data_IF_322696143241
#
_entry.id   IF_322696143241
#
_cell.length_a   1.000
_cell.length_b   1.000
_cell.length_c   1.000
_cell.angle_alpha   90.00
_cell.angle_beta   90.00
_cell.angle_gamma   90.00
#
_symmetry.space_group_name_H-M   'P 1'
#
loop_
_entity.id
_entity.type
_entity.pdbx_description
1 polymer ?
#
# COMPACT_ATOMS: atom_id res chain seq x y z
N UNK A 1 3.21 4.23 -6.86
CA UNK A 1 2.58 3.06 -7.79
C UNK A 1 3.15 1.77 -7.19
N UNK A 2 2.10 0.87 -6.58
CA UNK A 2 2.41 -0.06 -6.28
C UNK A 2 1.61 -1.03 -7.25
N UNK A 3 2.43 -2.20 -7.66
CA UNK A 3 2.05 -2.47 -9.27
C UNK A 3 3.31 -3.79 -9.91
N UNK A 4 2.79 -4.82 -9.78
CA UNK A 4 3.44 -6.06 -10.41
C UNK A 4 4.09 -5.30 -12.39
N UNK A 5 3.14 -4.90 -12.75
CA UNK A 5 3.36 -4.70 -14.13
C UNK A 5 3.39 -2.69 -14.26
N UNK A 6 4.10 -2.67 -15.10
CA UNK A 6 3.86 -0.63 -15.18
C UNK A 6 2.51 -0.51 -16.30
N UNK A 7 1.83 0.33 -16.25
CA UNK A 7 0.38 0.55 -16.45
C UNK A 7 0.25 0.86 -18.19
N UNK A 8 1.27 1.33 -19.11
CA UNK A 8 1.64 1.10 -20.67
C UNK A 8 1.17 -0.82 -20.50
N UNK A 9 2.14 -1.75 -19.88
CA UNK A 9 1.90 -3.13 -20.32
C UNK A 9 0.81 -3.45 -20.21
N UNK A 10 -0.33 -2.98 -19.29
CA UNK A 10 -1.21 -3.68 -18.99
C UNK A 10 -2.52 -2.88 -19.92
N UNK A 11 -2.28 -1.87 -19.94
CA UNK A 11 -3.36 -1.24 -20.84
C UNK A 11 -2.72 -1.84 -22.47
N UNK A 12 -1.24 -2.11 -22.77
CA UNK A 12 -1.74 -2.81 -24.22
C UNK A 12 -2.00 -3.98 -23.95
N UNK A 13 -2.35 -5.04 -22.94
CA UNK A 13 -2.71 -6.52 -22.98
C UNK A 13 -4.03 -6.25 -22.48
N UNK A 14 -4.98 -5.35 -22.16
CA UNK A 14 -6.41 -5.09 -22.10
C UNK A 14 -6.98 -4.15 -22.82
N UNK A 15 -6.50 -3.52 -23.58
CA UNK A 15 -6.84 -3.07 -24.52
C UNK A 15 -8.00 -1.67 -24.10
N UNK A 16 -7.47 -1.39 -23.23
CA UNK A 16 -8.28 -0.12 -22.07
C UNK A 16 -7.37 0.40 -21.57
N UNK A 17 -8.17 1.71 -21.10
CA UNK A 17 -7.57 2.84 -20.17
C UNK A 17 -7.22 2.88 -19.07
N UNK A 18 -6.26 3.18 -18.21
CA UNK A 18 -6.10 3.26 -16.71
C UNK A 18 -7.14 3.96 -16.33
N UNK A 19 -7.79 3.36 -15.03
CA UNK A 19 -8.56 4.58 -14.19
C UNK A 19 -7.56 5.28 -13.50
N UNK A 20 -7.86 7.01 -13.33
CA UNK A 20 -7.17 7.92 -12.74
C UNK A 20 -6.59 7.28 -11.65
N UNK A 21 -5.84 7.53 -11.10
CA UNK A 21 -5.27 6.98 -9.51
C UNK A 21 -5.08 5.30 -9.73
N UNK A 22 -5.07 4.79 -10.56
CA UNK A 22 -4.44 3.42 -10.63
C UNK A 22 -3.32 3.06 -10.11
N UNK A 23 -2.91 1.84 -9.33
CA UNK A 23 -2.01 1.78 -8.52
C UNK A 23 -1.36 2.81 -7.78
N UNK A 24 -1.94 3.84 -7.73
CA UNK A 24 -2.04 5.29 -6.89
C UNK A 24 -2.49 4.04 -4.87
N UNK A 25 -1.48 4.80 -4.16
CA UNK A 25 -1.96 4.39 -2.27
C UNK A 25 -3.10 4.50 -2.08
N UNK A 26 -3.37 5.21 -2.36
CA UNK A 26 -5.33 5.46 -2.17
C UNK A 26 -5.95 4.23 -3.11
N UNK A 27 -5.86 4.19 -4.27
CA UNK A 27 -6.41 3.27 -4.57
C UNK A 27 -6.15 1.65 -4.10
N UNK A 28 -5.34 1.26 -3.43
CA UNK A 28 -4.47 0.01 -3.13
C UNK A 28 -5.07 -0.02 -1.79
N UNK A 29 -5.19 0.98 -1.34
CA UNK A 29 -5.92 0.75 0.03
C UNK A 29 -7.52 0.44 -0.21
N UNK A 30 -7.84 1.39 -1.24
CA UNK A 30 -9.22 0.91 -1.52
C UNK A 30 -9.59 -0.75 -1.91
N UNK A 31 -8.64 -0.95 -2.78
CA UNK A 31 -8.71 -2.11 -3.20
C UNK A 31 -8.18 -3.70 -1.67
N UNK A 32 -7.53 -3.08 -0.79
CA UNK A 32 -7.02 -3.58 0.35
C UNK A 32 -6.48 -4.66 0.04
N UNK A 33 -5.08 -3.73 -0.97
CA UNK A 33 -3.93 -4.17 -0.77
C UNK A 33 -2.83 -3.46 0.36
N UNK A 34 -3.36 -2.53 0.52
CA UNK A 34 -2.07 -1.87 1.60
C UNK A 34 -3.51 -1.43 3.21
N UNK A 35 -2.64 -1.65 4.09
CA UNK A 35 -3.91 -1.49 5.37
C UNK A 35 -3.51 -0.27 5.70
N UNK A 36 -2.21 0.63 5.19
CA UNK A 36 -2.33 2.19 5.95
C UNK A 36 -1.69 3.10 5.11
N UNK A 37 -1.91 4.79 5.13
CA UNK A 37 -1.78 5.54 4.19
C UNK A 37 -0.76 6.59 5.31
N UNK A 38 0.38 7.09 5.16
CA UNK A 38 1.02 7.94 6.44
C UNK A 38 1.88 8.67 5.96
N UNK A 39 1.62 9.95 6.27
CA UNK A 39 2.68 11.08 5.87
C UNK A 39 4.38 10.09 6.50
N UNK A 40 5.29 10.57 5.99
CA UNK A 40 6.96 10.12 6.32
C UNK A 40 7.07 10.39 7.63
N UNK A 41 6.49 11.53 7.88
CA UNK A 41 7.50 12.21 9.74
C UNK A 41 6.80 11.11 10.38
N UNK A 42 5.75 10.36 10.38
CA UNK A 42 4.73 9.53 11.29
C UNK A 42 5.75 8.25 11.40
N UNK A 43 6.40 8.07 10.20
CA UNK A 43 7.17 6.44 9.80
C UNK A 43 7.64 6.22 11.06
N UNK A 44 8.64 6.42 11.65
CA UNK A 44 9.21 6.09 13.11
C UNK A 44 8.68 5.80 14.16
N UNK A 45 7.50 6.29 14.72
CA UNK A 45 6.42 6.28 15.94
C UNK A 45 5.80 4.98 15.18
N UNK A 46 5.16 5.24 14.08
CA UNK A 46 4.32 4.00 13.46
C UNK A 46 4.70 3.32 13.16
N UNK A 47 6.20 2.75 13.05
CA UNK A 47 6.82 1.48 12.82
C UNK A 47 7.19 0.91 14.16
N UNK A 48 7.82 1.39 15.28
CA UNK A 48 8.05 1.23 16.66
C UNK A 48 6.88 1.16 17.05
N UNK A 49 5.86 1.70 17.14
CA UNK A 49 4.23 0.99 17.58
C UNK A 49 4.03 -0.51 17.28
N UNK A 50 4.11 -0.54 15.93
CA UNK A 50 2.92 -1.68 15.30
C UNK A 50 4.89 -3.23 15.52
N UNK A 51 6.34 -2.45 15.39
CA UNK A 51 6.71 -3.77 16.10
C UNK A 51 6.79 -4.26 17.22
N UNK A 52 6.94 -3.75 18.10
CA UNK A 52 6.29 -3.38 19.18
C UNK A 52 5.51 -4.43 20.04
N UNK A 53 3.74 -4.27 19.05
CA UNK A 53 2.82 -4.81 19.39
C UNK A 53 3.02 -5.59 18.93
N UNK A 54 3.30 -6.47 17.58
CA UNK A 54 4.11 -7.62 17.20
C UNK A 54 4.91 -8.36 17.76
N UNK A 55 6.26 -8.20 18.06
CA UNK A 55 7.00 -8.86 18.86
C UNK A 55 6.91 -8.74 20.22
N UNK A 56 6.51 -7.79 21.13
CA UNK A 56 5.93 -8.12 22.38
C UNK A 56 5.32 -9.43 23.03
N UNK A 57 6.16 -10.49 23.94
CA UNK A 57 5.28 -11.35 24.32
C UNK A 57 3.94 -11.23 24.94
N UNK A 58 3.01 -12.15 24.55
CA UNK A 58 1.55 -11.93 24.41
C UNK A 58 1.54 -12.16 26.54
N UNK A 59 1.13 -10.93 27.13
CA UNK A 59 0.76 -10.73 28.84
C UNK A 59 0.42 -12.09 29.08
N UNK A 60 0.87 -12.81 29.61
CA UNK A 60 0.18 -13.97 30.65
C UNK A 60 -0.72 -13.90 31.28
#
# INVERSE_FOLDING_TARGET
LIGFAGPRVIEQTVRESLPEGFQHAEFLLASGAIDLILDRREHRNRIGRLVHLLASPKPA
#
